data_IF_917067678633
#
_entry.id   IF_917067678633
#
_cell.length_a   1.000
_cell.length_b   1.000
_cell.length_c   1.000
_cell.angle_alpha   90.00
_cell.angle_beta   90.00
_cell.angle_gamma   90.00
#
_symmetry.space_group_name_H-M   'P 1'
#
loop_
_entity.id
_entity.type
_entity.pdbx_description
1 polymer ?
#
# COMPACT_ATOMS: atom_id res chain seq x y z
N UNK A 1 -0.07 17.46 -11.05
CA UNK A 1 -0.22 16.71 -10.14
C UNK A 1 -1.18 15.63 -10.48
N UNK A 2 -0.75 14.39 -10.12
CA UNK A 2 -0.86 13.04 -10.69
C UNK A 2 -2.04 13.02 -9.70
N UNK A 3 -3.20 13.10 -9.08
CA UNK A 3 -4.02 11.81 -8.34
C UNK A 3 -4.66 10.68 -9.01
N UNK A 4 -4.00 9.60 -7.77
CA UNK A 4 -5.07 8.15 -8.46
C UNK A 4 -5.63 7.80 -7.03
N UNK A 5 -6.47 7.41 -7.73
CA UNK A 5 -7.52 6.87 -6.40
C UNK A 5 -7.83 8.06 -5.63
N UNK A 6 -7.76 9.62 -6.00
CA UNK A 6 -8.03 10.68 -5.00
C UNK A 6 -7.20 11.14 -4.09
N UNK A 7 -5.89 9.98 -3.98
CA UNK A 7 -4.68 10.45 -3.20
C UNK A 7 -3.96 11.73 -4.27
N UNK A 8 -3.41 12.73 -3.76
CA UNK A 8 -1.88 13.46 -4.17
C UNK A 8 -1.16 12.16 -4.45
N UNK A 9 -0.62 11.64 -5.28
CA UNK A 9 0.52 10.46 -5.67
C UNK A 9 1.66 11.73 -6.30
N UNK A 10 1.56 12.64 -5.63
CA UNK A 10 3.01 13.39 -5.39
C UNK A 10 4.18 12.62 -5.26
N UNK A 11 5.16 12.72 -6.22
CA UNK A 11 6.39 11.92 -6.04
C UNK A 11 7.10 12.49 -5.26
N UNK A 12 6.78 12.99 -3.84
CA UNK A 12 7.02 13.81 -2.62
C UNK A 12 8.08 12.39 -1.84
N UNK A 13 9.26 12.45 -1.90
CA UNK A 13 10.00 11.31 -1.54
C UNK A 13 9.34 10.39 -0.34
N UNK A 14 9.12 9.14 -0.71
CA UNK A 14 8.72 7.89 -0.19
C UNK A 14 9.53 7.98 1.65
N UNK A 15 9.22 8.02 2.53
CA UNK A 15 9.85 7.97 4.00
C UNK A 15 10.70 6.62 3.94
N UNK A 16 11.93 6.50 4.18
CA UNK A 16 12.74 5.68 4.47
C UNK A 16 12.14 4.42 5.18
N UNK A 17 11.05 4.62 6.44
CA UNK A 17 10.63 3.74 7.05
C UNK A 17 9.46 4.05 7.04
N UNK A 18 8.74 3.52 5.96
CA UNK A 18 7.29 3.69 5.40
C UNK A 18 6.23 3.24 6.90
N UNK A 19 6.43 1.45 7.18
CA UNK A 19 5.82 1.53 8.41
C UNK A 19 5.66 2.41 9.71
N UNK A 20 6.91 2.62 10.15
CA UNK A 20 6.66 3.23 11.05
C UNK A 20 5.90 5.01 10.90
N UNK A 21 6.38 5.18 10.01
CA UNK A 21 5.56 7.15 9.71
C UNK A 21 3.85 5.95 9.69
N UNK A 22 3.41 4.77 8.65
CA UNK A 22 1.77 4.33 8.89
C UNK A 22 1.44 4.45 10.25
N UNK A 23 2.90 3.62 10.90
CA UNK A 23 2.13 3.66 12.66
C UNK A 23 1.86 4.83 13.31
N UNK A 24 2.36 5.94 13.42
CA UNK A 24 2.47 7.31 13.36
C UNK A 24 1.12 7.48 13.57
N UNK A 25 0.63 7.65 11.85
CA UNK A 25 -0.44 8.51 11.04
C UNK A 25 -1.55 7.80 11.81
N UNK A 26 -1.62 6.41 11.85
CA UNK A 26 -2.58 5.68 11.74
C UNK A 26 -3.77 6.09 12.86
N UNK A 27 -3.18 6.75 13.94
CA UNK A 27 -4.19 7.26 15.15
C UNK A 27 -4.58 8.66 15.11
N UNK A 28 -4.19 9.34 14.41
CA UNK A 28 -4.38 10.62 14.42
C UNK A 28 -5.26 10.92 12.83
N UNK A 29 -4.41 10.50 11.37
CA UNK A 29 -5.00 10.64 10.38
C UNK A 29 -4.69 8.98 9.43
N UNK A 30 -6.13 8.20 9.60
CA UNK A 30 -6.11 6.90 9.12
C UNK A 30 -5.78 6.31 7.75
N UNK A 31 -6.49 7.48 7.24
CA UNK A 31 -6.96 7.70 6.00
C UNK A 31 -5.81 8.13 5.05
N UNK A 32 -4.41 8.93 6.12
CA UNK A 32 -3.29 9.48 5.63
C UNK A 32 -2.00 8.43 5.45
N UNK A 33 -2.38 7.60 6.32
CA UNK A 33 -1.72 6.35 6.87
C UNK A 33 -2.01 5.13 5.66
N UNK A 34 -2.89 4.49 5.37
CA UNK A 34 -3.07 4.08 4.55
C UNK A 34 -2.63 4.37 3.03
N UNK A 35 -3.20 5.63 2.30
CA UNK A 35 -2.87 6.24 1.42
C UNK A 35 -1.38 6.19 1.05
N UNK A 36 -0.56 6.46 2.34
CA UNK A 36 0.88 6.55 2.31
C UNK A 36 1.40 5.07 2.04
N UNK A 37 0.75 4.09 2.40
CA UNK A 37 0.92 2.72 2.90
C UNK A 37 1.10 1.92 0.96
N UNK A 38 -0.56 2.60 0.39
CA UNK A 38 -0.69 2.42 -0.85
C UNK A 38 0.20 2.78 -2.18
N UNK A 39 0.74 4.24 -1.83
CA UNK A 39 1.49 4.99 -2.76
C UNK A 39 2.75 4.07 -2.61
N UNK A 40 3.17 3.79 -1.14
CA UNK A 40 4.58 3.22 -0.91
C UNK A 40 4.72 1.42 -2.13
N UNK A 41 3.26 0.80 -1.96
CA UNK A 41 3.23 -0.38 -2.49
C UNK A 41 3.35 -0.12 -4.13
N UNK A 42 2.87 0.72 -4.88
CA UNK A 42 2.60 1.01 -5.97
C UNK A 42 4.11 1.28 -6.74
N UNK A 43 4.63 2.23 -5.60
CA UNK A 43 6.22 3.03 -6.01
C UNK A 43 7.10 1.66 -6.44
N UNK A 44 7.08 0.47 -5.40
CA UNK A 44 7.90 -0.83 -5.13
C UNK A 44 7.05 -1.34 -6.93
N UNK A 45 5.95 -1.59 -6.76
CA UNK A 45 5.60 -2.26 -7.39
C UNK A 45 6.04 -1.87 -9.15
N UNK A 46 6.11 -0.29 -9.36
CA UNK A 46 6.97 0.45 -10.73
C UNK A 46 8.28 0.04 -10.85
N UNK A 47 8.78 -0.21 -9.40
CA UNK A 47 10.43 0.50 -9.17
C UNK A 47 10.89 -1.75 -8.92
N UNK A 48 10.28 -1.79 -8.19
CA UNK A 48 11.25 -3.38 -7.80
C UNK A 48 11.01 -4.63 -8.58
N UNK A 49 9.10 -4.71 -8.80
CA UNK A 49 8.68 -5.27 -9.93
C UNK A 49 8.52 -5.11 -11.18
N UNK A 50 9.09 -3.96 -11.59
CA UNK A 50 8.92 -3.39 -13.35
C UNK A 50 7.26 -3.71 -13.90
N UNK A 51 6.14 -3.61 -12.97
CA UNK A 51 4.74 -4.07 -13.33
C UNK A 51 4.42 -2.41 -13.94
N UNK A 52 4.13 -2.84 -15.48
CA UNK A 52 3.18 -1.69 -15.74
C UNK A 52 1.79 -1.30 -15.56
N UNK A 53 2.00 -0.40 -14.46
CA UNK A 53 1.02 0.17 -13.76
C UNK A 53 0.67 1.24 -14.63
N UNK A 54 -0.62 1.73 -15.47
CA UNK A 54 -1.42 2.70 -15.93
C UNK A 54 -2.21 3.34 -14.65
N UNK A 55 -2.05 4.94 -15.15
CA UNK A 55 -3.43 5.59 -14.28
C UNK A 55 -4.92 5.17 -14.41
N UNK A 56 -4.99 4.90 -15.65
CA UNK A 56 -6.35 3.73 -15.83
C UNK A 56 -6.30 2.85 -15.30
N UNK A 57 -5.39 1.86 -14.38
CA UNK A 57 -5.56 1.11 -13.82
C UNK A 57 -6.38 0.80 -12.61
N UNK A 58 -7.77 0.21 -12.50
CA UNK A 58 -8.39 -0.03 -11.11
C UNK A 58 -7.76 -0.47 -10.23
N UNK A 59 -8.08 -0.50 -9.14
CA UNK A 59 -7.41 -0.98 -7.53
C UNK A 59 -7.42 -2.68 -7.86
N UNK A 60 -9.38 -2.81 -8.40
CA UNK A 60 -8.93 -4.57 -8.97
C UNK A 60 -8.23 -5.12 -10.24
N UNK A 61 -7.77 -4.38 -11.46
CA UNK A 61 -6.61 -4.45 -12.17
C UNK A 61 -5.28 -4.51 -11.20
N UNK A 62 -4.94 -3.55 -10.67
CA UNK A 62 -3.56 -3.55 -9.97
C UNK A 62 -3.26 -4.94 -9.14
N UNK A 63 -4.68 -5.84 -8.59
CA UNK A 63 -4.73 -7.17 -8.04
C UNK A 63 -4.61 -8.31 -8.53
N UNK A 64 -5.29 -8.07 -10.10
CA UNK A 64 -5.17 -9.10 -11.36
C UNK A 64 -3.47 -8.86 -11.91
N UNK A 65 -2.84 -7.74 -12.03
CA UNK A 65 -1.36 -7.91 -12.23
C UNK A 65 -0.51 -7.87 -11.36
N UNK A 66 -1.08 -7.90 -9.88
CA UNK A 66 0.44 -8.80 -8.88
C UNK A 66 -0.33 -9.95 -8.61
N UNK A 67 -1.07 -10.86 -8.67
CA UNK A 67 -1.68 -12.28 -8.79
C UNK A 67 -0.59 -12.90 -10.15
N UNK A 68 -0.62 -12.06 -11.01
CA UNK A 68 0.45 -12.59 -12.43
C UNK A 68 1.98 -12.94 -11.57
N UNK A 69 2.35 -12.07 -10.52
CA UNK A 69 3.62 -11.90 -9.98
C UNK A 69 4.34 -13.39 -9.90
N UNK A 70 3.09 -14.25 -9.44
CA UNK A 70 3.05 -15.24 -8.47
C UNK A 70 4.29 -15.19 -7.44
N UNK A 71 3.77 -14.36 -6.39
CA UNK A 71 4.34 -13.51 -5.28
C UNK A 71 3.15 -13.84 -3.95
N UNK A 72 3.11 -15.60 -3.43
CA UNK A 72 1.62 -14.97 -2.80
C UNK A 72 1.54 -13.98 -1.31
N UNK A 73 2.74 -13.75 -1.13
CA UNK A 73 2.95 -12.42 0.32
C UNK A 73 2.61 -11.29 -0.08
N UNK A 74 2.65 -11.05 -1.34
CA UNK A 74 2.76 -9.60 -2.08
C UNK A 74 1.17 -9.69 -2.74
N UNK A 75 0.33 -10.99 -3.22
CA UNK A 75 -0.89 -10.76 -3.39
C UNK A 75 -1.72 -10.99 -2.52
N UNK A 76 -1.23 -11.07 -1.36
CA UNK A 76 -2.37 -11.46 -0.12
C UNK A 76 -2.36 -9.94 1.12
N UNK A 77 -1.26 -9.18 0.78
CA UNK A 77 -1.04 -7.66 1.70
C UNK A 77 -1.55 -7.01 0.90
N UNK A 78 -1.17 -7.03 -1.02
CA UNK A 78 -1.83 -5.98 -1.56
C UNK A 78 -3.48 -5.91 -1.35
N UNK A 79 -4.26 -6.91 -1.36
CA UNK A 79 -5.53 -7.70 -1.32
C UNK A 79 -6.07 -6.96 0.19
N UNK A 80 -5.20 -7.31 0.97
CA UNK A 80 -5.76 -6.58 2.64
C UNK A 80 -5.52 -5.16 2.39
N UNK A 81 -4.48 -4.54 1.85
CA UNK A 81 -4.58 -3.08 2.01
C UNK A 81 -5.65 -2.51 1.20
N UNK A 82 -5.85 -3.16 -0.11
CA UNK A 82 -6.43 -2.46 -0.72
C UNK A 82 -8.31 -2.61 -0.43
N UNK A 83 -8.58 -3.83 0.41
CA UNK A 83 -9.73 -3.56 0.90
C UNK A 83 -9.92 -2.64 1.88
N UNK A 84 -8.82 -2.57 2.85
CA UNK A 84 -9.03 -1.26 3.97
C UNK A 84 -9.02 0.03 3.26
N UNK A 85 -8.17 0.10 2.47
CA UNK A 85 -8.08 1.02 1.86
C UNK A 85 -9.51 1.57 1.09
N UNK A 86 -10.32 0.75 0.43
CA UNK A 86 -11.66 1.04 -0.28
C UNK A 86 -12.41 1.59 0.84
N UNK A 87 -12.64 0.14 1.83
CA UNK A 87 -13.47 0.52 2.88
C UNK A 87 -13.43 1.90 3.13
N UNK A 88 -12.30 2.72 4.05
CA UNK A 88 -12.08 3.97 4.02
C UNK A 88 -12.40 5.08 3.15
N UNK A 89 -12.17 5.11 1.65
CA UNK A 89 -11.93 5.93 1.32
C UNK A 89 -13.83 5.77 0.21
N UNK A 90 -13.88 4.64 0.28
CA UNK A 90 -15.90 5.01 -0.11
C UNK A 90 -16.42 4.12 0.63
N UNK A 91 -16.63 3.39 1.70
CA UNK A 91 -16.96 3.21 2.47
C UNK A 91 -17.11 3.95 4.20
N UNK A 92 -15.98 5.31 4.21
CA UNK A 92 -16.01 5.62 5.25
C UNK A 92 -16.13 4.89 6.54
N UNK A 93 -15.50 3.52 6.85
CA UNK A 93 -14.98 2.71 7.83
C UNK A 93 -13.61 2.78 8.01
N UNK A 94 -13.44 3.24 9.24
CA UNK A 94 -12.39 2.75 9.95
C UNK A 94 -11.26 1.18 10.07
N UNK A 95 -10.36 1.36 9.21
CA UNK A 95 -9.95 -0.10 9.79
C UNK A 95 -9.52 -0.58 11.18
N UNK A 96 -9.84 -1.62 11.57
CA UNK A 96 -9.40 -1.70 12.59
C UNK A 96 -8.50 -2.04 13.14
N UNK A 97 -8.04 -1.75 14.30
CA UNK A 97 -6.46 -1.78 15.18
C UNK A 97 -5.61 -2.61 15.41
N UNK A 98 -6.36 -3.97 14.98
CA UNK A 98 -5.26 -4.92 14.11
C UNK A 98 -4.69 -4.60 12.94
N UNK A 99 -5.35 -4.23 11.89
CA UNK A 99 -5.27 -3.64 10.63
C UNK A 99 -3.96 -3.17 10.58
N UNK A 100 -3.31 -2.24 11.92
CA UNK A 100 -2.40 -1.34 11.61
C UNK A 100 -1.18 -2.38 11.83
N UNK A 101 -1.23 -3.32 13.06
CA UNK A 101 -0.34 -4.34 12.92
C UNK A 101 0.37 -5.17 11.96
N UNK A 102 -0.61 -5.71 11.22
CA UNK A 102 -0.91 -6.32 9.86
C UNK A 102 -0.11 -6.25 8.78
N UNK A 103 -0.54 -4.69 8.76
CA UNK A 103 -0.52 -4.21 7.67
C UNK A 103 1.41 -3.65 7.38
N UNK A 104 1.63 -3.17 8.42
CA UNK A 104 3.10 -2.38 9.20
C UNK A 104 3.84 -4.05 9.23
N UNK A 105 3.49 -5.21 9.89
CA UNK A 105 4.47 -6.31 9.96
C UNK A 105 4.50 -6.94 8.39
N UNK A 106 3.01 -7.08 7.46
CA UNK A 106 3.15 -7.36 6.33
C UNK A 106 4.25 -6.75 5.26
N UNK A 107 4.44 -5.19 5.60
CA UNK A 107 4.98 -4.75 4.58
C UNK A 107 6.47 -4.85 4.81
N UNK A 108 6.95 -4.87 6.36
CA UNK A 108 8.30 -4.96 6.66
C UNK A 108 8.53 -6.54 6.10
N UNK A 109 7.34 -7.26 5.89
CA UNK A 109 8.10 -8.79 5.95
C UNK A 109 8.36 -8.95 4.60
N UNK A 110 7.57 -7.68 3.35
CA UNK A 110 7.72 -8.06 1.74
C UNK A 110 9.29 -6.99 1.56
N UNK A 111 9.13 -6.22 2.35
CA UNK A 111 10.08 -4.73 1.66
C UNK A 111 11.30 -4.34 2.70
N UNK A 112 11.40 -5.33 4.03
CA UNK A 112 12.33 -4.64 4.96
C UNK A 112 14.05 -5.45 4.07
N UNK A 113 15.04 -4.38 4.43
CA UNK A 113 16.03 -4.66 3.57
C UNK A 113 16.57 -5.98 4.44
N UNK A 114 16.31 -5.83 5.92
CA UNK A 114 17.00 -6.81 6.98
C UNK A 114 16.37 -8.04 7.12
N UNK A 115 15.91 -8.83 6.52
CA UNK A 115 15.58 -9.77 5.84
C UNK A 115 15.97 -10.10 4.46
N UNK A 116 17.64 -10.18 4.65
CA UNK A 116 18.59 -10.32 3.73
C UNK A 116 19.87 -10.90 4.59
N UNK A 117 18.97 -12.33 4.82
CA UNK A 117 19.98 -12.99 5.62
C UNK A 117 20.58 -14.23 4.85
#
# INVERSE_FOLDING_TARGET
PEQLFGLQVSAESLPEDVAGQVEQLWSNQPREALGLLYRALLSRLLSDYRLPLKNADTEGQILQHIALLNQPLLSDFSRELTAHWQNLAYGHRLPPANARQELCDGWRRLFNPAVKA
#
